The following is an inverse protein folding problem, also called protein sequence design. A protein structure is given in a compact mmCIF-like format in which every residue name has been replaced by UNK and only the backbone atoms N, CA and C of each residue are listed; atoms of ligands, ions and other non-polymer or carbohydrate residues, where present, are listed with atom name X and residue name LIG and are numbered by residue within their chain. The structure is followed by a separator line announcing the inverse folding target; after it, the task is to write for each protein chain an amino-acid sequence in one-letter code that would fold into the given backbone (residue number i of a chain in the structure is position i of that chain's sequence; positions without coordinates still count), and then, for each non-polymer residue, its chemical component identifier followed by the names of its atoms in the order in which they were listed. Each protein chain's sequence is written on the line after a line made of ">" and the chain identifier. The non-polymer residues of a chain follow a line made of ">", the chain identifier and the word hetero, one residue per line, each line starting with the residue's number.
data_IF_918887742394
#
_entry.id   IF_918887742394
#
_cell.length_a   1.000
_cell.length_b   1.000
_cell.length_c   1.000
_cell.angle_alpha   90.00
_cell.angle_beta   90.00
_cell.angle_gamma   90.00
#
_symmetry.space_group_name_H-M   'P 1'
#
loop_
_entity.id
_entity.type
_entity.pdbx_description
1 polymer ?
#
# COMPACT_ATOMS: atom_id res chain seq x y z
N UNK A 1 -1.64 -18.16 5.81
CA UNK A 1 -2.76 -17.02 6.27
C UNK A 1 -2.11 -15.59 6.32
N UNK A 2 -1.78 -15.65 7.13
CA UNK A 2 -0.62 -14.04 7.56
C UNK A 2 0.00 -13.29 6.01
N UNK A 3 0.81 -13.96 5.59
CA UNK A 3 1.33 -13.75 4.36
C UNK A 3 0.55 -13.80 3.51
N UNK A 4 -0.55 -14.14 3.30
CA UNK A 4 -1.39 -14.55 2.36
C UNK A 4 -2.72 -13.49 2.07
N UNK A 5 -3.17 -13.03 3.44
CA UNK A 5 -3.86 -11.82 3.90
C UNK A 5 -3.18 -10.14 3.84
N UNK A 6 -2.18 -10.28 4.76
CA UNK A 6 -1.47 -8.95 4.67
C UNK A 6 -0.70 -8.73 3.67
N UNK A 7 0.34 -9.16 3.01
CA UNK A 7 0.88 -9.03 1.67
C UNK A 7 0.28 -8.60 0.51
N UNK A 8 -1.11 -9.54 0.98
CA UNK A 8 -1.89 -9.08 -0.21
C UNK A 8 -2.70 -7.90 -0.91
N UNK A 9 -3.30 -6.86 0.58
CA UNK A 9 -4.48 -6.18 0.84
C UNK A 9 -3.45 -4.72 0.04
N UNK A 10 -2.36 -4.67 -0.09
CA UNK A 10 -1.93 -3.26 -0.39
C UNK A 10 -1.03 -3.38 -1.69
N UNK A 11 -0.25 -4.33 -1.54
CA UNK A 11 0.36 -4.82 -3.18
C UNK A 11 -0.56 -5.39 -4.11
N UNK A 12 -2.22 -6.35 -3.76
CA UNK A 12 -2.74 -6.82 -4.88
C UNK A 12 -3.36 -5.23 -5.72
N UNK A 13 -3.96 -4.04 -4.41
CA UNK A 13 -5.00 -3.40 -5.63
C UNK A 13 -3.89 -2.87 -6.27
N UNK A 14 -2.57 -2.41 -6.59
CA UNK A 14 -1.40 -1.85 -7.61
C UNK A 14 -1.13 -3.07 -8.69
N UNK A 15 -1.30 -4.64 -8.27
CA UNK A 15 -0.71 -5.47 -9.16
C UNK A 15 -2.11 -5.94 -9.46
N UNK A 16 -3.71 -6.16 -8.99
CA UNK A 16 -4.78 -6.87 -9.70
C UNK A 16 -5.27 -5.92 -10.90
N UNK A 17 -4.79 -4.41 -11.13
CA UNK A 17 -5.47 -3.69 -12.12
C UNK A 17 -4.72 -3.58 -12.95
N UNK A 18 -3.30 -4.54 -13.18
CA UNK A 18 -3.24 -5.15 -14.48
C UNK A 18 -2.69 -6.46 -14.73
N UNK A 19 -2.86 -7.67 -14.17
CA UNK A 19 -2.67 -8.54 -14.07
C UNK A 19 -4.03 -9.42 -14.66
N UNK A 20 -5.60 -9.14 -14.23
CA UNK A 20 -6.60 -9.76 -14.54
C UNK A 20 -7.33 -9.38 -15.61
N UNK A 21 -6.43 -7.92 -15.89
CA UNK A 21 -7.05 -7.76 -17.95
C UNK A 21 -6.35 -8.34 -18.56
N UNK A 22 -5.08 -8.59 -18.05
CA UNK A 22 -4.25 -9.27 -19.34
C UNK A 22 -4.01 -10.80 -19.56
N UNK A 23 -3.90 -11.17 -18.30
CA UNK A 23 -4.03 -12.49 -18.36
C UNK A 23 -5.23 -13.26 -18.29
N UNK A 24 -6.47 -13.19 -18.31
CA UNK A 24 -7.61 -13.60 -18.44
C UNK A 24 -8.00 -13.58 -19.95
N UNK A 25 -7.68 -12.33 -20.77
CA UNK A 25 -8.06 -12.03 -22.11
C UNK A 25 -6.82 -12.87 -23.05
N UNK A 26 -5.16 -12.93 -22.89
CA UNK A 26 -4.88 -13.48 -23.40
C UNK A 26 -4.27 -14.83 -23.69
N UNK A 27 -5.05 -15.06 -25.08
CA UNK A 27 -5.13 -16.66 -25.50
C UNK A 27 -3.75 -17.04 -26.49
N UNK A 28 -2.68 -15.85 -26.04
CA UNK A 28 -1.57 -16.45 -26.95
C UNK A 28 -0.26 -17.07 -25.85
N UNK A 29 -0.66 -16.77 -25.06
CA UNK A 29 0.64 -17.54 -24.13
C UNK A 29 0.22 -18.92 -23.21
N UNK A 30 0.63 -19.77 -22.89
CA UNK A 30 0.38 -20.76 -22.09
C UNK A 30 1.36 -20.38 -20.72
N UNK A 31 0.59 -19.62 -20.11
CA UNK A 31 0.97 -19.83 -18.67
C UNK A 31 -0.11 -20.64 -17.42
N UNK A 32 0.76 -21.25 -17.10
CA UNK A 32 0.03 -21.97 -15.96
C UNK A 32 -1.00 -21.69 -15.11
N UNK A 33 -1.66 -21.96 -14.47
CA UNK A 33 -2.91 -21.06 -13.92
C UNK A 33 -2.45 -21.53 -12.32
N UNK A 34 -2.64 -20.40 -11.43
CA UNK A 34 -1.97 -20.41 -10.15
C UNK A 34 -2.20 -22.08 -9.39
N UNK A 35 -2.99 -22.67 -9.78
CA UNK A 35 -3.56 -23.63 -9.46
C UNK A 35 -2.88 -25.30 -10.08
N UNK A 36 -2.30 -25.48 -10.72
CA UNK A 36 -1.12 -25.73 -11.74
C UNK A 36 0.23 -25.44 -10.71
N UNK A 37 -0.05 -25.24 -9.22
CA UNK A 37 1.24 -24.77 -8.43
C UNK A 37 2.34 -25.31 -8.86
N UNK A 38 3.19 -26.47 -9.12
CA UNK A 38 4.38 -26.59 -9.67
C UNK A 38 4.71 -25.77 -10.92
N UNK A 39 4.17 -26.05 -11.63
CA UNK A 39 4.59 -25.59 -13.30
C UNK A 39 4.49 -23.44 -13.00
N UNK A 40 2.88 -23.70 -12.63
CA UNK A 40 3.08 -21.92 -11.99
C UNK A 40 4.63 -21.31 -11.31
N UNK A 41 4.72 -22.19 -10.35
CA UNK A 41 6.07 -21.65 -9.65
C UNK A 41 7.56 -21.85 -10.71
N UNK A 42 7.62 -22.74 -11.23
CA UNK A 42 8.68 -22.96 -12.25
C UNK A 42 8.55 -21.84 -13.21
N UNK A 43 7.83 -21.61 -13.72
CA UNK A 43 7.42 -20.31 -14.62
C UNK A 43 7.40 -18.89 -14.19
N UNK A 44 6.72 -18.66 -12.91
CA UNK A 44 7.08 -17.30 -12.38
C UNK A 44 8.78 -17.18 -11.49
N UNK A 45 9.44 -18.11 -11.73
CA UNK A 45 10.45 -18.25 -11.30
C UNK A 45 11.76 -17.67 -12.11
N UNK A 46 11.31 -18.42 -13.52
CA UNK A 46 11.98 -18.11 -14.78
C UNK A 46 11.65 -16.53 -14.87
N UNK A 47 10.64 -16.07 -15.00
CA UNK A 47 10.26 -14.69 -15.21
C UNK A 47 10.88 -13.71 -14.49
N UNK A 48 11.07 -14.13 -12.80
CA UNK A 48 11.84 -13.42 -12.20
C UNK A 48 12.98 -13.13 -12.54
N UNK A 49 13.61 -14.48 -12.40
CA UNK A 49 15.52 -14.79 -13.02
C UNK A 49 15.91 -13.77 -14.25
N UNK A 50 14.33 -13.68 -15.60
CA UNK A 50 14.98 -13.08 -16.67
C UNK A 50 14.58 -11.40 -16.56
N UNK A 51 13.80 -10.89 -15.24
CA UNK A 51 13.72 -9.45 -15.09
C UNK A 51 14.73 -9.03 -14.25
N UNK A 52 15.25 -9.80 -13.38
CA UNK A 52 16.18 -9.29 -12.01
C UNK A 52 17.82 -9.55 -13.26
N UNK A 53 17.63 -10.15 -13.99
CA UNK A 53 19.10 -10.18 -15.12
C UNK A 53 18.90 -9.26 -15.66
N UNK A 54 17.89 -8.91 -16.63
CA UNK A 54 17.69 -7.43 -17.47
C UNK A 54 18.05 -6.37 -16.24
N UNK A 55 17.60 -5.92 -15.69
CA UNK A 55 17.81 -5.28 -14.47
C UNK A 55 19.31 -4.61 -14.45
N UNK A 56 19.87 -5.92 -13.84
CA UNK A 56 21.34 -5.82 -13.53
C UNK A 56 21.91 -5.75 -14.77
N UNK A 57 22.07 -6.30 -16.10
CA UNK A 57 22.41 -6.16 -17.15
C UNK A 57 22.26 -4.66 -17.49
N UNK A 58 21.41 -3.60 -17.48
CA UNK A 58 20.92 -2.74 -17.52
C UNK A 58 21.75 -1.71 -16.88
N UNK A 59 22.25 -1.94 -15.72
CA UNK A 59 22.89 -1.01 -14.62
C UNK A 59 24.43 -0.68 -14.38
N UNK A 60 25.04 0.18 -14.73
CA UNK A 60 26.17 0.57 -14.47
C UNK A 60 26.94 1.09 -13.07
N UNK A 61 26.42 -0.22 -12.83
CA UNK A 61 27.19 0.05 -11.54
C UNK A 61 28.34 1.02 -11.08
N UNK A 62 29.55 0.73 -12.42
CA UNK A 62 30.10 1.96 -11.37
C UNK A 62 30.16 2.88 -11.66
N UNK A 63 29.54 3.86 -12.67
CA UNK A 63 28.64 5.13 -12.58
C UNK A 63 27.56 5.32 -11.03
N UNK A 64 26.98 4.76 -10.52
CA UNK A 64 26.47 4.17 -9.30
C UNK A 64 27.11 4.79 -7.88
N UNK A 65 28.31 3.82 -8.18
CA UNK A 65 29.70 3.71 -7.26
C UNK A 65 30.57 5.51 -7.26
N UNK A 66 30.78 5.65 -8.10
CA UNK A 66 30.94 7.07 -9.06
C UNK A 66 30.32 8.16 -8.28
N UNK A 67 29.24 8.06 -8.55
CA UNK A 67 28.20 8.82 -7.94
C UNK A 67 28.37 9.25 -6.31
N UNK A 68 27.71 7.84 -6.20
CA UNK A 68 27.66 7.47 -4.10
C UNK A 68 28.81 8.30 -3.94
N UNK A 69 30.08 8.26 -4.26
CA UNK A 69 31.54 8.71 -3.87
C UNK A 69 31.66 9.88 -4.09
N UNK A 70 31.12 10.52 -4.82
CA UNK A 70 30.98 11.65 -4.94
C UNK A 70 30.06 12.28 -3.50
N UNK A 71 28.79 11.95 -4.16
CA UNK A 71 28.23 12.19 -2.66
C UNK A 71 28.80 12.87 -1.46
N UNK A 72 29.82 11.53 -0.96
CA UNK A 72 30.48 11.73 0.27
C UNK A 72 32.07 11.87 -0.07
N UNK A 73 32.39 13.09 -0.87
CA UNK A 73 33.45 13.53 -0.92
C UNK A 73 34.91 12.95 -1.57
N UNK A 74 34.22 12.00 -2.12
CA UNK A 74 35.15 11.38 -2.79
C UNK A 74 35.67 10.22 -1.97
N UNK A 75 35.35 9.83 -1.06
CA UNK A 75 35.20 8.59 0.06
C UNK A 75 34.95 7.42 -1.08
N UNK A 76 35.95 6.16 -1.14
CA UNK A 76 35.88 5.18 -2.17
C UNK A 76 34.98 3.99 -1.19
N UNK A 77 33.79 3.38 -2.36
CA UNK A 77 32.85 2.51 -1.81
C UNK A 77 32.81 1.93 -2.82
N UNK A 78 32.16 0.56 -2.72
CA UNK A 78 31.66 -0.67 -2.71
C UNK A 78 30.18 -1.22 -2.96
N UNK A 79 29.99 -2.10 -3.79
CA UNK A 79 28.74 -3.06 -3.72
C UNK A 79 29.72 -4.75 -3.26
N UNK A 80 29.18 -4.87 -1.84
CA UNK A 80 30.06 -6.33 -1.42
C UNK A 80 29.32 -7.36 -1.66
N UNK A 81 28.02 -7.21 -2.95
CA UNK A 81 27.39 -8.31 -3.21
C UNK A 81 27.72 -8.46 -4.43
N UNK A 82 28.17 -9.73 -5.27
CA UNK A 82 28.09 -9.72 -6.63
C UNK A 82 26.27 -9.54 -6.94
N UNK A 83 26.58 -8.27 -8.37
CA UNK A 83 25.27 -8.16 -8.92
C UNK A 83 24.65 -9.07 -9.74
N UNK A 84 24.36 -10.80 -9.39
CA UNK A 84 24.01 -11.37 -10.11
C UNK A 84 22.76 -12.29 -9.46
N UNK A 85 21.71 -12.47 -10.18
CA UNK A 85 20.58 -13.23 -9.45
C UNK A 85 20.83 -14.38 -9.05
N UNK A 86 20.73 -14.27 -7.39
CA UNK A 86 20.80 -15.24 -6.89
C UNK A 86 19.27 -15.14 -5.75
N UNK A 87 18.98 -16.82 -6.50
CA UNK A 87 17.18 -16.92 -5.25
C UNK A 87 17.38 -17.06 -3.82
N UNK A 88 19.16 -17.93 -3.16
CA UNK A 88 19.15 -18.20 -1.90
C UNK A 88 19.34 -16.20 -1.39
N UNK A 89 19.72 -15.38 -1.93
CA UNK A 89 20.02 -13.94 -2.02
C UNK A 89 18.55 -13.42 -1.53
N UNK A 90 17.42 -13.50 -2.27
CA UNK A 90 16.16 -12.94 -3.05
C UNK A 90 16.11 -11.35 -1.23
N UNK A 91 15.31 -12.37 -0.35
CA UNK A 91 14.51 -11.76 0.30
C UNK A 91 15.56 -10.90 1.15
N UNK A 92 16.84 -10.55 0.48
CA UNK A 92 17.61 -9.93 1.52
C UNK A 92 18.40 -8.43 0.52
N UNK A 93 17.79 -9.04 -0.79
CA UNK A 93 18.06 -8.09 -1.91
C UNK A 93 17.16 -7.34 -2.76
N UNK A 94 15.67 -7.81 -2.12
CA UNK A 94 14.72 -7.30 -2.67
C UNK A 94 13.72 -7.37 -1.78
N UNK A 95 12.73 -6.32 -2.38
CA UNK A 95 11.02 -6.49 -1.93
C UNK A 95 10.04 -7.05 -3.00
N UNK A 96 8.74 -6.18 -2.94
CA UNK A 96 7.95 -6.43 -3.57
C UNK A 96 8.17 -5.63 -4.93
N UNK A 97 8.49 -4.71 -5.02
CA UNK A 97 8.49 -3.47 -6.04
C UNK A 97 9.79 -3.02 -6.06
N UNK A 98 11.03 -3.84 -5.09
CA UNK A 98 12.03 -2.90 -5.83
C UNK A 98 13.15 -3.86 -5.03
N UNK A 99 14.61 -3.66 -5.85
CA UNK A 99 15.72 -4.64 -6.17
C UNK A 99 16.75 -3.51 -5.21
N UNK A 100 17.17 -4.04 -4.33
CA UNK A 100 18.34 -2.82 -3.29
C UNK A 100 19.78 -3.55 -3.78
N UNK A 101 20.74 -2.66 -3.75
CA UNK A 101 21.97 -2.43 -3.99
C UNK A 101 22.88 -2.10 -2.49
N UNK A 102 23.53 -3.18 -1.56
CA UNK A 102 24.07 -2.69 -0.57
C UNK A 102 25.34 -1.79 -1.15
N UNK A 103 25.45 -0.60 -0.60
CA UNK A 103 26.79 0.06 -0.83
C UNK A 103 27.71 0.01 0.64
N UNK A 104 29.14 -0.38 0.66
CA UNK A 104 29.83 0.07 1.40
C UNK A 104 30.76 1.06 1.14
N UNK A 105 30.94 2.10 2.04
CA UNK A 105 32.19 2.79 2.43
C UNK A 105 33.39 2.43 2.71
N UNK A 106 34.74 2.85 2.53
CA UNK A 106 35.80 2.76 3.29
C UNK A 106 36.19 2.89 4.74
N UNK A 107 35.24 3.97 5.14
CA UNK A 107 34.97 4.28 6.75
C UNK A 107 33.60 3.04 7.57
N UNK A 108 33.66 2.65 6.56
CA UNK A 108 32.42 1.57 7.32
C UNK A 108 30.60 2.24 7.38
N UNK A 109 30.50 2.85 6.69
CA UNK A 109 29.42 3.41 6.31
C UNK A 109 28.55 2.65 5.02
N UNK A 110 27.54 2.65 5.61
CA UNK A 110 26.81 1.94 4.98
C UNK A 110 25.65 2.26 3.89
N UNK A 111 25.03 2.87 2.59
CA UNK A 111 23.84 2.94 2.17
C UNK A 111 23.41 2.12 1.48
N UNK A 112 21.96 2.41 0.80
CA UNK A 112 20.99 1.41 0.11
C UNK A 112 21.21 2.09 -1.33
N UNK A 113 21.44 1.35 -2.34
CA UNK A 113 20.55 1.94 -3.57
C UNK A 113 19.17 1.48 -4.08
N UNK A 114 17.91 1.82 -4.23
CA UNK A 114 16.94 1.19 -4.61
C UNK A 114 16.54 1.59 -5.67
N UNK A 115 16.25 0.41 -6.36
CA UNK A 115 16.25 0.84 -7.70
C UNK A 115 14.70 -0.05 -8.08
N UNK A 116 13.82 0.68 -8.85
CA UNK A 116 12.79 0.32 -9.11
C UNK A 116 12.47 -1.18 -10.50
N UNK A 117 11.79 -2.01 -9.87
CA UNK A 117 11.39 -3.46 -10.70
C UNK A 117 10.93 -3.11 -11.92
N UNK A 118 10.71 -3.51 -12.69
CA UNK A 118 9.98 -3.65 -14.06
C UNK A 118 9.57 -4.74 -14.73
N UNK A 119 8.56 -5.38 -14.55
CA UNK A 119 7.75 -6.54 -15.10
C UNK A 119 6.11 -6.49 -15.71
N UNK A 120 5.60 -7.64 -15.80
CA UNK A 120 4.21 -7.39 -16.69
C UNK A 120 3.31 -6.56 -16.02
N UNK A 121 3.58 -6.47 -14.25
CA UNK A 121 2.20 -6.25 -13.42
C UNK A 121 2.96 -4.77 -13.14
N UNK A 122 3.87 -4.01 -13.76
CA UNK A 122 4.26 -2.80 -13.14
C UNK A 122 3.57 -1.51 -13.77
N UNK A 123 3.17 -0.70 -13.32
CA UNK A 123 2.75 0.50 -14.32
C UNK A 123 3.47 1.28 -15.22
N UNK A 124 2.69 1.94 -15.77
CA UNK A 124 3.64 2.77 -16.90
C UNK A 124 4.63 3.51 -16.31
N UNK A 125 5.73 4.11 -16.94
CA UNK A 125 7.02 4.46 -16.60
C UNK A 125 6.79 6.09 -16.61
N UNK A 126 6.13 7.30 -16.30
CA UNK A 126 5.56 8.13 -16.27
C UNK A 126 4.25 8.64 -14.55
N UNK A 127 4.09 6.60 -14.32
CA UNK A 127 3.94 6.75 -12.89
C UNK A 127 4.28 6.12 -11.80
N UNK A 128 5.31 5.47 -12.72
CA UNK A 128 6.63 5.01 -11.70
C UNK A 128 7.41 6.03 -11.07
N UNK A 129 7.36 6.95 -12.30
CA UNK A 129 8.57 8.21 -11.81
C UNK A 129 7.68 8.98 -11.14
N UNK A 130 6.52 9.33 -11.21
CA UNK A 130 5.86 9.83 -10.19
C UNK A 130 5.68 9.55 -8.57
N UNK A 131 5.60 7.93 -8.38
CA UNK A 131 5.93 7.47 -7.26
C UNK A 131 7.27 7.49 -7.20
N UNK A 132 7.94 7.39 -7.35
CA UNK A 132 9.51 7.72 -6.59
C UNK A 132 9.94 9.05 -6.11
N UNK A 133 9.37 10.18 -7.12
CA UNK A 133 9.44 11.36 -6.90
C UNK A 133 8.46 11.65 -5.24
N UNK A 134 7.77 10.95 -5.50
CA UNK A 134 6.85 11.13 -4.12
C UNK A 134 7.22 10.47 -2.79
N UNK A 135 7.62 9.09 -3.08
CA UNK A 135 8.69 8.33 -1.84
C UNK A 135 9.73 9.56 -1.54
N UNK A 136 10.67 10.34 -2.40
CA UNK A 136 11.69 10.98 -2.19
C UNK A 136 10.99 12.24 -1.45
N UNK A 137 10.10 12.99 -1.90
CA UNK A 137 9.82 14.24 -1.14
C UNK A 137 9.11 13.85 0.12
N UNK A 138 7.84 12.38 0.38
CA UNK A 138 7.98 12.21 1.56
C UNK A 138 9.28 11.69 2.79
N UNK A 139 10.10 11.29 2.30
CA UNK A 139 11.21 10.44 3.20
C UNK A 139 12.26 11.97 3.53
N UNK A 140 12.16 12.94 2.32
CA UNK A 140 12.87 14.32 2.72
C UNK A 140 11.93 15.00 3.57
N UNK A 141 10.56 15.37 3.84
CA UNK A 141 9.74 15.63 4.66
C UNK A 141 10.16 15.26 6.17
N UNK A 142 9.81 13.99 6.00
CA UNK A 142 10.13 13.01 7.48
C UNK A 142 11.19 13.15 8.01
N UNK A 143 12.25 13.26 7.29
CA UNK A 143 13.67 13.23 7.60
C UNK A 143 13.97 14.27 8.41
N UNK A 144 13.31 15.41 8.71
CA UNK A 144 13.20 16.56 9.45
C UNK A 144 12.62 16.60 10.72
N UNK A 145 12.02 15.32 10.90
CA UNK A 145 10.76 14.95 11.66
C UNK A 145 11.82 13.82 13.30
N UNK A 146 11.15 13.54 14.38
CA UNK A 146 11.98 12.47 14.97
C UNK A 146 11.28 11.17 14.55
N UNK A 147 10.54 10.86 13.14
CA UNK A 147 10.04 9.44 12.62
C UNK A 147 11.56 8.87 12.42
N UNK A 148 11.43 7.61 12.72
CA UNK A 148 12.83 6.54 12.25
C UNK A 148 13.16 6.52 10.44
N UNK A 149 13.13 7.63 9.24
CA UNK A 149 13.66 7.46 8.61
C UNK A 149 14.79 7.16 7.67
N UNK A 150 15.16 6.60 6.30
CA UNK A 150 16.24 6.31 5.79
C UNK A 150 16.35 8.11 5.51
N UNK A 151 17.93 8.66 5.48
CA UNK A 151 18.17 9.98 4.95
C UNK A 151 18.13 9.57 3.62
N UNK A 152 17.52 10.48 2.69
CA UNK A 152 17.87 10.37 1.13
C UNK A 152 19.48 11.20 0.88
N UNK A 153 19.86 10.91 0.01
CA UNK A 153 21.23 11.31 -0.19
C UNK A 153 20.93 12.05 -2.08
N UNK A 154 20.47 11.25 -2.81
CA UNK A 154 20.08 11.38 -4.08
C UNK A 154 19.03 10.85 -4.68
N UNK A 155 18.80 10.85 -5.79
CA UNK A 155 17.52 10.08 -6.76
C UNK A 155 17.94 10.55 -7.85
N UNK A 156 17.76 9.76 -9.06
CA UNK A 156 17.44 9.93 -10.33
C UNK A 156 16.55 9.10 -11.13
N UNK A 157 15.81 9.44 -12.22
CA UNK A 157 14.93 8.93 -13.03
C UNK A 157 15.48 7.76 -14.00
N UNK A 158 14.58 7.26 -14.78
CA UNK A 158 14.67 6.49 -15.51
C UNK A 158 15.38 7.64 -16.73
N UNK A 159 16.21 7.41 -17.62
CA UNK A 159 16.81 8.23 -18.94
C UNK A 159 17.60 9.25 -18.63
N UNK A 160 17.51 9.51 -16.95
CA UNK A 160 18.32 11.13 -16.39
C UNK A 160 19.33 10.59 -15.81
N UNK A 161 20.02 9.71 -15.82
CA UNK A 161 20.77 8.90 -15.44
C UNK A 161 21.83 8.02 -16.46
N UNK A 162 23.20 8.39 -16.07
CA UNK A 162 24.01 7.49 -16.76
C UNK A 162 24.46 6.26 -15.93
N UNK A 163 23.65 5.62 -14.76
CA UNK A 163 23.81 4.92 -14.46
C UNK A 163 22.97 3.43 -14.69
N UNK A 164 21.95 4.02 -15.73
CA UNK A 164 21.08 3.16 -16.66
C UNK A 164 20.22 2.63 -16.35
N UNK A 165 19.77 2.98 -14.90
CA UNK A 165 18.39 2.77 -14.21
C UNK A 165 17.99 3.62 -13.12
N UNK A 166 16.58 4.43 -12.70
CA UNK A 166 16.37 5.00 -11.95
C UNK A 166 16.84 4.75 -10.49
N UNK A 167 16.87 5.24 -9.64
CA UNK A 167 17.28 4.66 -7.94
C UNK A 167 16.86 5.95 -7.33
N UNK A 168 16.89 5.39 -5.90
CA UNK A 168 16.93 6.35 -5.13
C UNK A 168 18.22 6.18 -4.01
N UNK A 169 19.21 6.94 -3.73
CA UNK A 169 20.34 6.54 -2.80
C UNK A 169 20.18 7.15 -1.30
N UNK A 170 19.87 6.03 -0.59
CA UNK A 170 19.45 6.40 0.65
C UNK A 170 20.90 5.89 1.55
N UNK A 171 20.20 6.13 3.11
CA UNK A 171 20.62 5.78 4.55
C UNK A 171 20.22 3.94 4.29
N UNK A 172 21.08 3.44 5.02
CA UNK A 172 20.75 1.56 5.15
C UNK A 172 20.88 1.63 6.57
N UNK A 173 19.38 1.74 7.14
CA UNK A 173 19.04 1.82 8.40
C UNK A 173 19.94 0.23 9.12
N UNK A 174 19.87 0.00 10.10
CA UNK A 174 20.33 -0.90 10.52
C UNK A 174 18.98 -2.00 11.39
N UNK A 175 19.00 -3.21 12.31
CA UNK A 175 17.60 -3.77 12.02
C UNK A 175 17.19 -4.80 11.46
N UNK A 176 15.96 -5.43 11.52
CA UNK A 176 15.44 -6.64 11.09
C UNK A 176 13.86 -6.16 11.11
N UNK A 177 13.08 -6.53 9.79
CA UNK A 177 11.78 -6.39 9.53
C UNK A 177 11.26 -7.02 10.66
N UNK A 178 10.00 -6.51 11.72
CA UNK A 178 9.51 -6.88 12.71
C UNK A 178 8.53 -7.79 11.94
N UNK A 179 7.91 -9.10 12.83
CA UNK A 179 8.14 -10.10 12.61
C UNK A 179 6.76 -10.27 13.99
N UNK A 180 5.72 -9.70 13.64
CA UNK A 180 4.87 -9.31 14.14
C UNK A 180 4.48 -10.42 15.23
N UNK A 181 3.90 -11.68 14.44
CA UNK A 181 3.22 -12.86 15.15
C UNK A 181 4.49 -13.19 16.11
N UNK A 182 5.70 -13.11 16.06
CA UNK A 182 6.55 -14.33 16.39
C UNK A 182 6.78 -13.48 18.02
N UNK A 183 6.81 -11.98 18.22
CA UNK A 183 6.88 -11.20 19.06
C UNK A 183 6.21 -11.75 20.18
N UNK A 184 6.84 -11.68 21.39
CA UNK A 184 5.82 -11.77 22.82
C UNK A 184 4.91 -10.71 22.92
N UNK A 185 4.19 -10.74 24.03
CA UNK A 185 3.26 -9.77 24.58
C UNK A 185 3.94 -8.75 24.77
N UNK A 186 5.09 -8.95 25.68
CA UNK A 186 5.60 -7.65 25.92
C UNK A 186 6.45 -6.95 25.08
N UNK A 187 7.13 -7.70 23.93
CA UNK A 187 7.79 -7.17 22.68
C UNK A 187 6.92 -6.25 22.09
N UNK A 188 5.57 -6.67 21.69
CA UNK A 188 4.82 -6.11 20.94
C UNK A 188 3.92 -5.21 21.67
N UNK A 189 3.92 -5.19 23.08
CA UNK A 189 4.08 -3.57 23.47
C UNK A 189 4.88 -3.00 23.62
N UNK A 190 6.39 -3.24 23.68
CA UNK A 190 7.79 -2.28 23.67
C UNK A 190 6.99 -1.30 22.27
N UNK A 191 7.10 -2.85 20.91
CA UNK A 191 6.93 -1.68 19.60
C UNK A 191 5.82 -0.80 19.88
N UNK A 192 4.64 -1.17 20.47
CA UNK A 192 3.39 -0.14 20.12
C UNK A 192 3.84 1.16 21.31
N UNK A 193 4.71 0.92 22.12
CA UNK A 193 5.04 2.25 22.84
C UNK A 193 5.70 3.41 22.04
N UNK A 194 6.83 2.27 21.23
CA UNK A 194 7.21 3.58 20.22
C UNK A 194 6.67 3.77 18.98
N UNK A 195 5.81 3.20 18.46
CA UNK A 195 4.94 3.40 17.50
C UNK A 195 4.40 4.07 17.90
N UNK A 196 3.12 4.48 19.28
CA UNK A 196 3.00 5.84 19.92
C UNK A 196 3.34 7.20 19.60
N UNK A 197 4.73 7.17 19.95
CA UNK A 197 5.69 8.33 19.48
C UNK A 197 5.38 8.65 18.33
N UNK A 198 5.97 7.68 17.47
CA UNK A 198 5.54 7.80 15.96
C UNK A 198 5.13 8.48 15.62
N UNK A 199 2.54 7.95 16.00
CA UNK A 199 1.85 8.59 15.84
C UNK A 199 1.65 10.20 16.12
N UNK A 200 2.35 10.32 17.39
CA UNK A 200 1.99 11.46 18.03
C UNK A 200 2.88 13.13 17.33
N UNK A 201 3.82 11.97 16.68
CA UNK A 201 5.02 13.02 16.09
C UNK A 201 4.22 13.19 14.64
N UNK A 202 3.92 12.35 14.12
CA UNK A 202 2.83 12.43 12.81
C UNK A 202 1.80 13.64 12.64
N UNK A 203 1.21 13.22 13.70
CA UNK A 203 -0.15 14.12 14.57
C UNK A 203 0.40 15.72 14.59
N UNK A 204 1.57 15.54 14.95
CA UNK A 204 2.04 17.13 14.89
C UNK A 204 2.48 17.93 13.27
N UNK A 205 2.57 17.06 12.34
CA UNK A 205 2.65 17.99 10.90
C UNK A 205 1.26 17.98 9.93
N UNK A 206 0.32 18.86 9.96
CA UNK A 206 -0.83 18.66 9.28
C UNK A 206 -0.67 19.54 8.04
N UNK A 207 -1.52 18.75 7.18
CA UNK A 207 -1.93 19.07 5.46
C UNK A 207 -2.84 19.84 5.30
N UNK A 208 -2.50 20.23 4.30
CA UNK A 208 -4.32 21.80 3.63
C UNK A 208 -5.31 20.37 3.01
N UNK A 209 -4.52 19.18 2.24
CA UNK A 209 -5.60 18.45 1.23
C UNK A 209 -5.05 17.10 1.91
N UNK A 210 -5.84 15.93 1.16
CA UNK A 210 -5.18 14.93 0.74
C UNK A 210 -4.88 14.51 -0.53
N UNK A 211 -3.97 13.65 -0.85
CA UNK A 211 -2.92 13.57 -1.46
C UNK A 211 -2.11 13.09 -1.12
N UNK A 212 -0.75 13.57 -2.12
CA UNK A 212 0.82 12.59 -1.89
C UNK A 212 1.96 14.06 -2.38
N UNK A 213 2.71 13.85 -1.39
CA UNK A 213 3.86 15.12 -1.57
C UNK A 213 4.32 14.73 -3.33
N UNK A 214 4.18 15.47 -4.18
CA UNK A 214 5.03 15.22 -5.37
C UNK A 214 6.15 16.20 -6.06
N UNK A 215 6.85 16.63 -4.70
CA UNK A 215 7.62 17.83 -5.09
C UNK A 215 8.88 17.48 -3.73
N UNK A 216 10.31 16.57 -4.43
CA UNK A 216 11.14 16.66 -3.34
C UNK A 216 11.37 17.98 -2.93
N UNK A 217 11.89 18.55 -1.41
CA UNK A 217 12.00 19.28 -0.68
C UNK A 217 10.57 20.81 -0.58
N UNK A 218 9.70 20.50 -0.83
CA UNK A 218 8.08 21.22 -0.44
C UNK A 218 7.35 20.35 0.21
N UNK A 219 6.38 21.03 0.63
CA UNK A 219 4.88 20.29 1.37
C UNK A 219 3.81 20.13 0.95
N UNK A 220 4.29 20.42 -1.13
CA UNK A 220 3.10 20.93 -1.85
C UNK A 220 2.29 19.21 -1.86
N UNK A 221 1.06 19.26 -1.75
CA UNK A 221 -0.01 17.78 -2.28
C UNK A 221 -0.34 17.78 -3.40
N UNK A 222 -0.09 16.96 -3.86
CA UNK A 222 -0.60 16.84 -5.77
C UNK A 222 -1.25 15.82 -5.32
N UNK A 223 -2.03 14.99 -6.92
CA UNK A 223 -2.62 13.79 -6.67
C UNK A 223 -2.02 13.09 -6.17
N UNK A 224 -2.69 11.76 -5.77
CA UNK A 224 -2.01 10.21 -5.19
C UNK A 224 -1.24 9.48 -6.26
N UNK A 225 -0.21 9.37 -5.49
CA UNK A 225 1.10 8.55 -5.80
C UNK A 225 0.11 7.31 -6.09
N UNK A 226 -0.25 6.56 -6.34
CA UNK A 226 -0.93 5.77 -6.51
C UNK A 226 -1.90 4.53 -7.71
N UNK A 227 -1.01 3.38 -8.23
CA UNK A 227 -1.41 2.26 -9.53
C UNK A 227 -3.22 2.85 -9.25
N UNK A 228 -4.22 2.35 -8.08
CA UNK A 228 -5.49 2.00 -8.03
C UNK A 228 -6.11 3.14 -7.61
N UNK A 229 -5.45 4.63 -7.36
CA UNK A 229 -6.07 5.76 -8.03
C UNK A 229 -5.88 6.31 -9.02
N UNK A 230 -5.01 5.95 -9.97
CA UNK A 230 -5.04 6.58 -11.30
C UNK A 230 -5.60 5.39 -12.76
N UNK A 231 -5.93 6.14 -13.56
CA UNK A 231 -6.72 5.86 -14.85
C UNK A 231 -5.49 6.28 -16.23
N UNK A 232 -5.68 5.68 -16.76
CA UNK A 232 -5.16 5.98 -18.28
C UNK A 232 -6.39 6.02 -19.44
N UNK A 233 -6.79 7.02 -20.50
CA UNK A 233 -7.63 7.40 -20.87
C UNK A 233 -6.90 7.73 -22.05
N UNK A 234 -6.89 7.12 -23.22
CA UNK A 234 -6.22 7.20 -24.69
C UNK A 234 -4.85 7.96 -24.29
N UNK A 235 -4.25 7.07 -23.78
CA UNK A 235 -2.48 7.07 -23.08
C UNK A 235 -2.47 8.49 -22.59
N UNK A 236 -3.27 8.94 -21.72
CA UNK A 236 -2.85 10.23 -20.84
C UNK A 236 -2.98 9.88 -19.13
N UNK A 237 -2.09 9.78 -18.43
CA UNK A 237 -2.48 9.51 -16.98
C UNK A 237 -3.36 10.30 -16.22
N UNK A 238 -4.27 9.74 -15.88
CA UNK A 238 -5.53 10.85 -15.17
C UNK A 238 -5.22 10.14 -13.46
N UNK A 239 -4.78 11.12 -12.59
CA UNK A 239 -4.53 10.63 -11.26
C UNK A 239 -5.52 11.49 -10.69
N UNK A 240 -6.40 10.63 -9.28
CA UNK A 240 -7.18 11.16 -8.74
C UNK A 240 -6.51 12.09 -7.52
N UNK A 241 -7.20 13.68 -7.35
CA UNK A 241 -6.81 14.21 -6.39
C UNK A 241 -5.95 15.61 -7.03
N UNK A 242 -5.16 16.59 -6.10
CA UNK A 242 -5.83 16.36 -4.36
C UNK A 242 -7.22 16.63 -4.10
N UNK A 243 -7.61 16.31 -2.65
CA UNK A 243 -8.96 16.69 -2.90
C UNK A 243 -9.12 17.35 -0.91
N UNK A 244 -9.90 17.91 -1.04
CA UNK A 244 -10.11 18.79 0.87
C UNK A 244 -11.28 18.28 1.12
N UNK A 245 -12.07 16.87 0.63
CA UNK A 245 -13.01 16.78 1.67
C UNK A 245 -12.88 15.04 1.33
N UNK A 246 -12.91 14.48 2.23
CA UNK A 246 -12.78 12.91 2.44
C UNK A 246 -14.28 12.28 1.80
N UNK A 247 -15.23 12.83 1.89
CA UNK A 247 -16.05 12.02 1.05
C UNK A 247 -16.21 12.41 -0.99
N UNK A 248 -15.67 13.08 -1.46
CA UNK A 248 -15.66 13.44 -2.59
C UNK A 248 -14.57 12.68 -2.99
N UNK A 249 -13.00 12.48 -1.91
CA UNK A 249 -12.57 11.23 -2.55
C UNK A 249 -12.78 10.09 -2.47
N UNK A 250 -13.42 9.59 -1.01
CA UNK A 250 -14.30 8.61 -1.38
C UNK A 250 -14.68 8.00 -2.35
N UNK A 251 -16.01 9.22 -2.84
CA UNK A 251 -17.21 8.78 -4.10
C UNK A 251 -15.66 8.62 -5.37
N UNK A 252 -14.77 9.56 -5.77
CA UNK A 252 -14.21 9.12 -6.80
C UNK A 252 -13.49 8.26 -6.95
N UNK A 253 -12.52 7.51 -5.39
CA UNK A 253 -12.21 6.38 -5.37
C UNK A 253 -12.86 5.41 -6.23
N UNK A 254 -14.49 5.22 -5.44
CA UNK A 254 -15.16 4.28 -5.96
C UNK A 254 -16.05 4.09 -7.13
N UNK A 255 -15.81 5.39 -7.09
CA UNK A 255 -16.25 5.61 -9.36
C UNK A 255 -15.76 5.50 -10.31
N UNK A 256 -14.23 5.84 -9.52
CA UNK A 256 -13.02 5.26 -10.98
C UNK A 256 -12.88 2.97 -10.94
N UNK A 257 -13.21 2.71 -9.61
CA UNK A 257 -13.54 1.41 -10.02
C UNK A 257 -14.83 0.82 -10.10
N UNK A 258 -15.50 1.71 -10.79
CA UNK A 258 -16.63 1.62 -11.14
C UNK A 258 -16.69 1.49 -12.23
N UNK A 259 -15.83 2.33 -12.80
CA UNK A 259 -15.03 2.74 -14.30
C UNK A 259 -14.66 1.84 -14.75
N UNK A 260 -13.28 0.94 -14.03
CA UNK A 260 -12.85 -0.18 -14.29
C UNK A 260 -13.86 -1.63 -14.73
N UNK A 261 -14.33 -1.72 -13.36
CA UNK A 261 -15.33 -2.32 -14.02
C UNK A 261 -16.36 -2.85 -15.08
N UNK A 262 -16.62 -1.21 -15.89
CA UNK A 262 -17.62 -0.94 -17.05
C UNK A 262 -16.72 -1.50 -18.35
N UNK A 263 -15.39 -1.10 -18.35
CA UNK A 263 -14.77 -1.95 -19.10
C UNK A 263 -13.84 -2.78 -19.40
N UNK A 264 -14.26 -3.75 -18.17
CA UNK A 264 -13.93 -4.95 -17.92
C UNK A 264 -12.32 -4.89 -17.71
N UNK A 265 -11.91 -4.35 -17.11
CA UNK A 265 -10.89 -3.99 -16.42
C UNK A 265 -10.28 -4.28 -14.87
N UNK A 266 -11.41 -4.63 -13.97
CA UNK A 266 -11.22 -4.91 -13.04
C UNK A 266 -12.28 -6.04 -12.59
N UNK A 267 -12.14 -7.36 -12.01
CA UNK A 267 -12.92 -8.01 -11.16
C UNK A 267 -13.33 -9.18 -12.43
N UNK A 268 -12.76 -9.31 -12.93
CA UNK A 268 -13.27 -10.25 -14.34
C UNK A 268 -14.05 -11.64 -13.73
N UNK A 269 -15.27 -11.75 -14.53
CA UNK A 269 -15.76 -13.07 -14.16
C UNK A 269 -16.87 -13.38 -12.77
N UNK A 270 -16.78 -11.86 -12.09
CA UNK A 270 -17.38 -11.37 -10.85
C UNK A 270 -17.93 -9.70 -11.59
N UNK A 271 -17.80 -9.04 -12.35
CA UNK A 271 -18.78 -8.08 -12.22
C UNK A 271 -19.72 -6.82 -11.78
N UNK A 272 -21.10 -7.92 -11.97
CA UNK A 272 -22.11 -7.92 -11.70
C UNK A 272 -22.29 -7.52 -9.91
N UNK A 273 -21.35 -8.87 -9.29
CA UNK A 273 -21.12 -8.83 -7.98
C UNK A 273 -20.78 -7.54 -7.55
N UNK A 274 -19.44 -7.27 -8.39
CA UNK A 274 -18.51 -6.25 -7.74
C UNK A 274 -19.38 -4.92 -8.43
N UNK A 275 -20.13 -4.44 -9.13
CA UNK A 275 -20.60 -3.28 -9.29
C UNK A 275 -21.67 -3.27 -7.93
N UNK A 276 -22.38 -4.30 -7.84
CA UNK A 276 -23.47 -4.10 -6.76
C UNK A 276 -22.81 -3.57 -5.28
N UNK A 277 -21.61 -4.59 -5.38
CA UNK A 277 -20.93 -4.19 -3.78
C UNK A 277 -20.24 -2.61 -4.15
N UNK A 278 -19.99 -2.28 -4.88
CA UNK A 278 -19.45 -0.82 -5.13
C UNK A 278 -20.47 0.17 -5.05
N UNK A 279 -21.45 0.40 -5.91
CA UNK A 279 -22.89 1.01 -6.04
C UNK A 279 -23.33 1.22 -4.45
N UNK A 280 -23.32 -0.02 -3.61
CA UNK A 280 -23.66 0.04 -2.01
C UNK A 280 -22.74 1.12 -1.14
N UNK A 281 -21.60 0.18 -1.44
CA UNK A 281 -20.45 1.26 -0.92
C UNK A 281 -20.54 2.78 -1.29
N UNK A 282 -21.23 3.65 -2.21
CA UNK A 282 -21.63 4.75 -2.58
C UNK A 282 -22.62 5.30 -1.80
N UNK A 283 -23.47 4.44 -1.26
CA UNK A 283 -24.41 4.55 -0.76
C UNK A 283 -23.92 4.71 0.99
N UNK A 284 -22.88 4.25 0.79
CA UNK A 284 -22.10 4.55 2.47
C UNK A 284 -21.87 5.33 2.62
N UNK A 285 -21.36 6.11 2.04
CA UNK A 285 -20.37 7.37 2.55
C UNK A 285 -20.86 8.43 2.74
N UNK A 286 -22.15 8.72 3.13
CA UNK A 286 -22.27 9.43 4.04
C UNK A 286 -22.48 9.09 5.73
N UNK A 287 -22.73 8.00 5.94
CA UNK A 287 -23.43 7.12 7.08
C UNK A 287 -21.37 7.11 7.62
N UNK A 288 -20.44 6.88 6.20
CA UNK A 288 -18.86 6.28 7.39
C UNK A 288 -18.60 7.94 7.27
N UNK A 289 -18.76 9.10 6.77
CA UNK A 289 -18.59 10.62 6.94
C UNK A 289 -18.96 10.96 8.18
N UNK A 290 -20.32 11.02 8.33
CA UNK A 290 -21.24 11.67 9.86
C UNK A 290 -20.22 10.76 11.14
N UNK A 291 -19.35 9.26 10.58
CA UNK A 291 -18.78 8.52 12.04
C UNK A 291 -17.43 9.10 12.35
N UNK A 292 -16.53 9.73 10.79
CA UNK A 292 -15.55 10.50 11.02
C UNK A 292 -15.45 11.97 10.77
N UNK A 293 -16.16 12.25 10.37
CA UNK A 293 -16.24 13.85 10.03
C UNK A 293 -16.50 14.85 11.12
N UNK A 294 -15.92 14.45 12.07
CA UNK A 294 -15.08 15.31 13.75
C UNK A 294 -13.83 15.28 13.60
N UNK A 295 -13.44 15.27 12.62
CA UNK A 295 -12.06 15.76 12.67
C UNK A 295 -11.41 17.15 12.57
N UNK A 296 -10.18 17.76 12.74
CA UNK A 296 -10.03 18.93 12.93
C UNK A 296 -9.89 19.86 11.41
N UNK A 297 -10.43 19.34 10.70
CA UNK A 297 -10.40 19.74 8.99
C UNK A 297 -9.06 19.56 8.63
N UNK A 298 -8.35 18.87 9.22
CA UNK A 298 -6.78 19.03 9.10
C UNK A 298 -6.27 17.23 8.03
N UNK A 299 -5.27 17.62 7.50
CA UNK A 299 -4.53 16.13 7.14
C UNK A 299 -3.58 15.27 7.45
N UNK A 300 -3.02 14.25 7.56
CA UNK A 300 -1.96 13.88 8.27
C UNK A 300 -1.33 12.51 7.28
N UNK A 301 0.08 12.72 7.06
CA UNK A 301 0.79 11.87 6.16
C UNK A 301 0.51 10.67 7.06
N UNK A 302 0.23 9.56 6.20
CA UNK A 302 -0.38 8.25 6.68
C UNK A 302 1.00 7.11 5.89
N UNK A 303 1.27 6.57 6.59
CA UNK A 303 2.47 4.75 5.71
C UNK A 303 1.20 3.92 5.19
N UNK A 304 1.78 3.98 3.92
CA UNK A 304 0.36 3.12 2.89
C UNK A 304 0.22 1.50 3.45
N UNK A 305 1.58 1.31 3.83
CA UNK A 305 1.63 0.11 4.26
C UNK A 305 1.53 -0.32 5.91
N UNK A 306 0.49 -1.15 6.67
CA UNK A 306 0.61 -1.01 8.16
C UNK A 306 0.74 -2.20 8.24
N UNK A 307 1.09 -3.20 7.82
CA UNK A 307 1.30 -4.61 7.66
C UNK A 307 2.60 -5.21 8.98
N UNK A 308 3.44 -4.22 9.04
CA UNK A 308 3.96 -4.34 10.53
C UNK A 308 5.62 -4.86 9.88
N UNK A 309 5.22 -5.33 8.59
CA UNK A 309 7.10 -5.58 8.10
C UNK A 309 7.96 -4.61 7.69
N UNK A 310 7.40 -3.91 7.30
CA UNK A 310 7.72 -2.39 7.38
C UNK A 310 8.89 -2.01 8.29
N UNK A 311 8.21 -2.20 9.46
CA UNK A 311 8.97 -1.86 10.93
C UNK A 311 10.36 -2.62 10.84
N UNK A 312 11.42 -1.89 11.08
CA UNK A 312 12.76 -2.41 11.19
C UNK A 312 13.17 -2.43 13.05
N UNK A 313 13.53 -3.68 13.45
CA UNK A 313 13.59 -3.40 14.60
C UNK A 313 14.92 -4.08 15.29
N UNK A 314 15.97 -3.52 16.43
CA UNK A 314 17.01 -4.67 16.99
C UNK A 314 16.85 -6.07 17.98
N UNK A 315 17.54 -6.00 18.24
CA UNK A 315 17.46 -7.65 19.10
C UNK A 315 16.60 -7.36 20.57
N UNK A 316 16.19 -6.24 20.70
CA UNK A 316 16.05 -5.50 21.62
C UNK A 316 14.28 -5.55 21.74
N UNK A 317 13.89 -5.03 20.17
CA UNK A 317 12.96 -4.81 19.77
C UNK A 317 12.49 -3.20 19.36
N UNK A 318 13.56 -2.39 19.81
CA UNK A 318 13.64 -0.89 19.82
C UNK A 318 13.34 -0.86 18.13
N UNK A 319 12.42 -0.04 17.70
CA UNK A 319 12.66 0.66 16.28
C UNK A 319 13.35 1.09 16.14
N UNK A 320 14.08 0.95 14.93
CA UNK A 320 15.12 1.82 14.25
C UNK A 320 15.11 1.96 13.03
N UNK A 321 13.90 2.12 12.28
CA UNK A 321 13.63 2.19 11.21
C UNK A 321 12.15 1.91 10.66
N UNK A 322 11.26 2.80 9.69
CA UNK A 322 10.04 3.09 9.33
C UNK A 322 10.83 2.88 7.80
N UNK A 323 10.32 1.46 7.13
CA UNK A 323 10.44 2.08 5.49
C UNK A 323 9.74 1.81 4.79
N UNK A 324 9.82 1.62 3.52
CA UNK A 324 8.91 1.25 2.55
C UNK A 324 7.67 2.69 2.28
N UNK A 325 8.22 3.79 2.34
CA UNK A 325 7.13 4.84 1.99
C UNK A 325 6.99 5.38 0.60
N UNK A 326 6.84 4.54 0.05
CA UNK A 326 6.43 4.41 -1.87
C UNK A 326 5.30 5.27 -1.95
N UNK A 327 4.11 5.32 -1.34
CA UNK A 327 2.81 5.51 -1.25
C UNK A 327 1.98 6.21 -0.08
N UNK A 328 3.12 7.16 0.26
CA UNK A 328 2.64 7.87 1.76
C UNK A 328 1.97 8.58 0.90
N UNK A 329 0.87 9.21 1.92
CA UNK A 329 -0.10 10.34 1.12
C UNK A 329 -0.95 10.85 2.96
N UNK A 330 -1.15 11.87 2.29
CA UNK A 330 -2.30 12.72 3.43
C UNK A 330 -3.57 12.46 3.60
N UNK A 331 -3.95 12.06 4.70
CA UNK A 331 -5.20 11.35 4.52
C UNK A 331 -6.01 12.09 5.97
N UNK A 332 -7.28 11.69 5.86
CA UNK A 332 -7.55 12.49 7.02
C UNK A 332 -7.35 11.99 8.53
N UNK A 333 -7.70 12.47 9.78
CA UNK A 333 -7.00 12.66 11.00
C UNK A 333 -7.65 10.70 11.51
N UNK A 334 -8.97 10.50 11.03
CA UNK A 334 -9.44 9.02 11.40
C UNK A 334 -8.61 8.04 10.64
N UNK A 335 -8.43 8.26 9.32
CA UNK A 335 -8.11 7.11 8.15
C UNK A 335 -6.32 7.33 8.80
N UNK A 336 -5.72 8.43 8.93
CA UNK A 336 -4.07 7.90 9.00
C UNK A 336 -3.81 7.90 10.62
N UNK A 337 -4.57 7.67 11.69
CA UNK A 337 -4.18 7.39 12.70
C UNK A 337 -5.12 5.96 13.26
N UNK A 338 -6.60 5.60 12.68
CA UNK A 338 -7.00 4.17 13.13
C UNK A 338 -5.74 3.22 13.23
N UNK A 339 -5.90 1.91 13.70
CA UNK A 339 -5.00 1.36 14.35
C UNK A 339 -4.85 0.55 12.89
N UNK A 340 -3.48 0.22 13.07
CA UNK A 340 -2.36 -0.22 11.82
C UNK A 340 -3.36 -1.64 11.57
N UNK A 341 -2.90 -2.83 10.38
CA UNK A 341 -3.55 -3.99 10.19
C UNK A 341 -2.90 -4.61 10.80
N UNK A 342 -1.65 -4.87 11.16
CA UNK A 342 -0.68 -5.42 12.14
C UNK A 342 -1.69 -5.78 13.43
N UNK A 343 -2.21 -4.65 13.51
CA UNK A 343 -2.66 -5.21 15.35
C UNK A 343 -4.36 -5.67 15.52
N UNK A 344 -4.91 -5.83 13.95
CA UNK A 344 -5.93 -6.47 13.65
C UNK A 344 -6.68 -7.91 14.35
N UNK A 345 -7.34 -8.46 15.20
CA UNK A 345 -7.26 -10.00 15.50
C UNK A 345 -7.74 -10.66 13.75
N UNK A 346 -7.09 -11.11 12.99
CA UNK A 346 -7.13 -11.54 11.08
C UNK A 346 -8.40 -12.43 11.43
N UNK A 347 -8.35 -13.20 11.87
CA UNK A 347 -9.26 -14.60 11.67
C UNK A 347 -11.08 -13.94 12.22
N UNK A 348 -11.14 -12.64 13.31
CA UNK A 348 -12.34 -12.05 13.59
C UNK A 348 -12.65 -11.21 13.02
N UNK A 349 -11.35 -10.62 12.03
CA UNK A 349 -11.49 -9.30 11.45
C UNK A 349 -12.09 -10.15 9.96
N UNK A 350 -11.53 -11.22 9.04
CA UNK A 350 -12.14 -11.81 8.00
C UNK A 350 -14.06 -12.17 8.49
N UNK A 351 -14.13 -12.84 9.84
CA UNK A 351 -15.01 -13.05 9.69
C UNK A 351 -16.10 -12.47 10.51
N UNK A 352 -16.07 -10.98 10.26
CA UNK A 352 -16.57 -9.87 10.31
C UNK A 352 -17.34 -9.29 11.70
N UNK A 353 -16.16 -10.28 12.73
CA UNK A 353 -16.42 -9.40 13.82
C UNK A 353 -16.18 -7.93 14.17
N UNK A 354 -17.20 -7.33 14.57
CA UNK A 354 -16.85 -5.60 14.65
C UNK A 354 -16.08 -5.03 15.89
N UNK A 355 -16.01 -5.69 16.88
CA UNK A 355 -15.38 -5.88 18.53
C UNK A 355 -13.99 -5.46 18.30
N UNK A 356 -13.25 -4.57 19.19
CA UNK A 356 -11.99 -4.51 19.12
C UNK A 356 -11.24 -5.53 19.71
N UNK A 357 -10.11 -5.50 18.95
CA UNK A 357 -9.11 -6.57 19.29
C UNK A 357 -8.13 -6.19 20.59
N UNK A 358 -7.17 -6.92 21.45
CA UNK A 358 -6.17 -6.98 22.33
C UNK A 358 -5.17 -6.29 22.05
N UNK A 359 -4.61 -6.27 20.85
CA UNK A 359 -3.74 -5.48 20.29
C UNK A 359 -3.91 -3.95 20.03
N UNK A 360 -4.75 -3.62 19.48
CA UNK A 360 -5.64 -2.53 19.32
C UNK A 360 -5.90 -2.06 20.79
N UNK A 361 -6.68 -2.32 21.67
CA UNK A 361 -7.27 -1.90 22.78
C UNK A 361 -5.70 -1.74 23.87
N UNK A 362 -5.06 -1.91 23.49
CA UNK A 362 -3.21 -1.99 24.14
C UNK A 362 -3.10 -0.38 23.81
N UNK A 363 -2.81 -0.43 22.06
CA UNK A 363 -2.40 -0.04 21.79
C UNK A 363 -3.28 1.75 21.91
N UNK A 364 -4.48 2.04 21.98
CA UNK A 364 -4.97 2.69 22.47
C UNK A 364 -4.87 3.58 23.71
N UNK A 365 -4.80 2.33 24.85
CA UNK A 365 -4.51 2.80 25.89
C UNK A 365 -2.91 3.29 26.10
N UNK A 366 -2.35 2.74 25.34
CA UNK A 366 -0.92 3.56 25.46
C UNK A 366 -0.79 4.86 24.84
N UNK A 367 -1.42 5.11 23.81
CA UNK A 367 -1.61 6.64 23.50
C UNK A 367 -2.29 7.52 24.36
N UNK A 368 -3.50 6.87 25.38
CA UNK A 368 -4.29 7.98 25.99
C UNK A 368 -2.87 7.92 27.82
N UNK A 369 -2.41 7.03 27.93
CA UNK A 369 -1.06 7.10 28.70
C UNK A 369 -0.30 7.95 28.61
N UNK A 370 0.19 8.51 27.07
CA UNK A 370 0.67 9.19 27.11
C UNK A 370 0.24 10.54 26.72
N UNK A 371 -0.87 10.75 27.31
CA UNK A 371 -1.87 11.95 27.11
C UNK A 371 -2.93 12.43 25.57
N UNK A 372 -2.45 11.38 25.08
CA UNK A 372 -2.89 11.33 23.51
C UNK A 372 -4.57 10.89 23.31
N UNK A 373 -5.70 11.31 24.21
CA UNK A 373 -6.81 11.18 24.07
C UNK A 373 -7.69 10.66 22.81
N UNK A 374 -6.98 12.00 21.98
CA UNK A 374 -8.30 11.74 20.61
C UNK A 374 -7.23 10.66 19.59
N UNK A 375 -6.03 10.46 19.73
CA UNK A 375 -5.83 9.44 19.14
C UNK A 375 -6.35 7.98 19.63
N UNK A 376 -6.26 8.28 21.04
CA UNK A 376 -6.37 6.73 21.60
C UNK A 376 -7.99 6.66 20.75
N UNK A 377 -8.57 7.20 21.21
CA UNK A 377 -10.45 7.47 20.56
C UNK A 377 -10.33 7.05 19.16
N UNK A 378 -9.65 7.40 18.29
CA UNK A 378 -9.78 7.08 16.78
C UNK A 378 -8.85 5.68 16.67
N UNK A 379 -8.13 5.39 17.38
CA UNK A 379 -7.67 3.50 17.62
C UNK A 379 -8.80 2.76 17.78
N UNK A 380 -9.49 3.26 18.67
CA UNK A 380 -10.41 2.36 19.30
C UNK A 380 -11.94 2.47 18.11
N UNK A 381 -12.61 3.28 17.65
CA UNK A 381 -13.29 3.35 16.82
C UNK A 381 -13.10 3.39 15.22
N UNK A 382 -11.74 3.28 15.04
CA UNK A 382 -11.43 3.03 13.29
C UNK A 382 -11.37 1.96 12.56
N UNK A 383 -12.28 0.89 13.81
CA UNK A 383 -12.95 -0.62 12.67
C UNK A 383 -13.83 -0.60 11.38
N UNK A 384 -15.10 0.63 11.31
CA UNK A 384 -15.34 1.13 10.80
C UNK A 384 -14.62 1.54 9.20
N UNK A 385 -13.54 2.15 9.70
CA UNK A 385 -13.25 2.47 8.06
C UNK A 385 -12.16 1.33 7.79
N UNK A 386 -11.76 0.39 8.69
CA UNK A 386 -11.34 -0.69 7.86
C UNK A 386 -11.94 -1.85 6.96
N UNK A 387 -13.30 -1.82 7.79
CA UNK A 387 -14.13 -2.22 6.70
C UNK A 387 -14.72 -1.68 5.36
N UNK A 388 -14.68 -0.42 5.61
CA UNK A 388 -15.07 0.21 4.74
C UNK A 388 -14.20 0.32 3.21
N UNK A 389 -12.62 0.36 3.67
CA UNK A 389 -11.66 0.15 2.65
C UNK A 389 -11.23 -1.01 2.22
N UNK A 390 -11.22 -2.08 3.06
CA UNK A 390 -11.24 -3.49 2.46
C UNK A 390 -12.13 -3.57 1.48
N UNK A 391 -13.72 -3.68 1.81
CA UNK A 391 -14.59 -3.74 0.92
C UNK A 391 -14.64 -2.76 -0.51
N UNK A 392 -13.66 -1.67 -0.66
CA UNK A 392 -13.65 -1.07 -1.43
C UNK A 392 -12.86 -1.26 -2.36
N UNK A 393 -11.30 -1.95 -2.00
CA UNK A 393 -9.94 -2.24 -3.24
C UNK A 393 -10.08 -3.87 -3.10
N UNK A 394 -10.88 -4.70 -2.33
CA UNK A 394 -10.81 -6.14 -1.72
C UNK A 394 -10.64 -6.93 -3.21
N UNK A 395 -9.23 -7.72 -3.27
CA UNK A 395 -9.86 -9.06 -4.62
C UNK A 395 -10.60 -9.99 -4.25
N UNK A 396 -11.01 -10.23 -5.48
CA UNK A 396 -12.42 -11.08 -5.22
C UNK A 396 -11.72 -12.42 -5.50
N UNK A 397 -10.71 -12.84 -5.59
CA UNK A 397 -10.30 -14.19 -5.80
C UNK A 397 -10.33 -15.07 -4.82
N UNK A 398 -10.55 -13.92 -3.49
CA UNK A 398 -10.62 -14.63 -2.21
C UNK A 398 -12.14 -14.30 -1.51
N UNK A 399 -13.05 -15.42 -2.66
CA UNK A 399 -14.62 -15.06 -2.51
C UNK A 399 -15.11 -14.59 -0.98
N UNK A 400 -14.63 -16.00 -0.45
CA UNK A 400 -14.79 -16.66 0.86
C UNK A 400 -14.43 -15.47 2.10
N UNK A 401 -13.34 -15.08 2.09
CA UNK A 401 -12.86 -13.73 3.16
C UNK A 401 -13.74 -12.54 2.60
N UNK A 402 -13.85 -12.12 1.63
CA UNK A 402 -14.40 -10.99 0.96
C UNK A 402 -16.22 -11.28 1.61
N UNK A 403 -16.86 -12.28 2.01
CA UNK A 403 -18.22 -12.31 2.35
C UNK A 403 -18.30 -11.34 3.86
N UNK A 404 -17.36 -12.38 4.76
CA UNK A 404 -17.19 -11.86 5.62
C UNK A 404 -16.67 -10.62 6.13
N UNK A 405 -16.11 -9.88 5.35
CA UNK A 405 -16.03 -8.41 5.29
C UNK A 405 -16.44 -7.67 5.07
N UNK A 406 -17.65 -7.37 4.06
CA UNK A 406 -18.65 -7.04 3.66
C UNK A 406 -19.80 -7.36 4.51
N UNK A 407 -20.26 -8.60 4.85
CA UNK A 407 -21.04 -8.57 6.29
C UNK A 407 -20.90 -7.51 7.00
N UNK A 408 -19.35 -7.58 8.01
CA UNK A 408 -19.02 -6.98 9.22
C UNK A 408 -18.96 -5.80 8.43
N UNK A 409 -19.01 -5.09 7.92
CA UNK A 409 -19.27 -3.55 7.19
C UNK A 409 -21.07 -3.37 7.08
N UNK A 410 -21.68 -4.29 6.43
CA UNK A 410 -23.31 -4.03 6.74
C UNK A 410 -23.67 -4.23 8.07
N UNK A 411 -23.19 -4.71 9.08
CA UNK A 411 -23.74 -4.79 10.18
C UNK A 411 -22.93 -3.34 11.19
N UNK A 412 -21.60 -3.30 10.52
CA UNK A 412 -21.25 -1.77 11.65
C UNK A 412 -22.42 -0.57 11.53
N UNK A 413 -23.01 -0.44 9.96
CA UNK A 413 -23.52 0.20 9.86
C UNK A 413 -25.10 0.36 9.65
N UNK A 414 -25.55 -0.99 10.35
CA UNK A 414 -26.81 -1.24 10.31
C UNK A 414 -27.46 -1.22 8.90
N UNK A 415 -26.89 -1.31 7.90
CA UNK A 415 -27.53 -1.20 6.82
C UNK A 415 -27.49 -2.65 6.14
N UNK A 416 -28.59 -3.22 5.75
CA UNK A 416 -28.89 -4.53 4.98
C UNK A 416 -28.51 -5.77 6.11
N UNK A 417 -28.04 -5.48 7.31
CA UNK A 417 -27.45 -6.19 8.24
C UNK A 417 -27.97 -7.73 8.87
N UNK A 418 -26.91 -8.59 9.38
CA UNK A 418 -27.06 -10.26 9.18
C UNK A 418 -28.11 -11.03 7.69
N UNK A 419 -28.43 -10.14 6.70
CA UNK A 419 -28.68 -10.71 5.38
C UNK A 419 -27.65 -11.67 4.84
N UNK A 420 -27.72 -12.69 4.28
CA UNK A 420 -26.96 -13.66 3.71
C UNK A 420 -26.62 -12.88 2.31
N UNK A 421 -25.82 -13.37 1.74
CA UNK A 421 -25.13 -12.46 0.29
C UNK A 421 -26.27 -12.70 -0.40
N UNK A 422 -26.80 -14.12 -0.76
CA UNK A 422 -27.27 -14.32 -1.87
C UNK A 422 -29.02 -13.40 -1.25
N UNK A 423 -29.61 -13.33 -0.48
CA UNK A 423 -30.67 -12.45 -0.06
C UNK A 423 -30.24 -10.78 -0.59
N UNK A 424 -29.00 -10.46 0.23
CA UNK A 424 -28.53 -9.20 -0.42
C UNK A 424 -28.44 -8.84 -1.93
N UNK A 425 -27.97 -9.60 -2.35
CA UNK A 425 -27.80 -9.53 -4.19
C UNK A 425 -28.77 -9.37 -4.46
N UNK A 426 -30.21 -10.24 -4.36
CA UNK A 426 -31.29 -9.85 -4.85
C UNK A 426 -32.10 -8.34 -4.49
N UNK A 427 -31.90 -8.36 -3.62
CA UNK A 427 -32.33 -7.08 -2.85
C UNK A 427 -31.47 -5.57 -3.79
N UNK A 428 -30.35 -6.15 -3.51
CA UNK A 428 -29.36 -4.57 -4.19
C UNK A 428 -29.92 -4.92 -5.86
N UNK A 429 -29.69 -5.78 -6.53
CA UNK A 429 -30.37 -5.90 -8.25
C UNK A 429 -31.46 -5.38 -8.29
N UNK A 430 -32.47 -5.45 -7.38
CA UNK A 430 -33.75 -4.57 -7.63
C UNK A 430 -33.84 -3.24 -7.22
N UNK A 431 -33.12 -3.19 -5.98
CA UNK A 431 -32.40 -1.64 -5.52
C UNK A 431 -31.78 -0.61 -6.41
N UNK A 432 -30.93 -1.36 -7.24
CA UNK A 432 -30.29 -0.79 -8.62
C UNK A 432 -30.64 -0.90 -10.07
N UNK A 433 -32.08 -1.44 -10.00
CA UNK A 433 -32.49 -1.81 -11.11
C UNK A 433 -32.79 -1.05 -12.28
N UNK A 434 -32.47 0.71 -12.06
CA UNK A 434 -32.62 1.79 -12.85
C UNK A 434 -31.16 2.28 -13.02
N UNK A 435 -30.23 1.61 -12.63
CA UNK A 435 -29.15 1.91 -13.13
C UNK A 435 -28.64 1.30 -14.43
N UNK A 436 -28.12 2.08 -15.40
CA UNK A 436 -28.16 1.68 -16.62
C UNK A 436 -27.06 1.08 -16.95
N UNK A 437 -25.80 1.52 -16.34
CA UNK A 437 -24.25 0.79 -16.07
C UNK A 437 -24.64 -0.87 -15.58
N UNK A 438 -25.43 -1.42 -14.52
CA UNK A 438 -25.96 -2.42 -14.27
C UNK A 438 -26.40 -3.00 -15.35
N UNK A 439 -27.63 -2.72 -16.01
CA UNK A 439 -28.26 -3.18 -17.04
C UNK A 439 -27.35 -3.22 -18.13
N UNK A 440 -26.26 -2.54 -18.57
CA UNK A 440 -24.91 -3.16 -19.19
C UNK A 440 -24.32 -3.70 -18.79
N UNK A 441 -24.32 -4.30 -18.27
CA UNK A 441 -23.34 -5.61 -17.35
C UNK A 441 -24.04 -6.82 -17.69
N UNK A 442 -25.75 -6.40 -17.13
CA UNK A 442 -26.72 -7.70 -17.51
C UNK A 442 -26.65 -8.14 -19.03
N UNK A 443 -26.68 -7.14 -19.82
CA UNK A 443 -26.87 -7.58 -20.94
C UNK A 443 -25.34 -8.19 -21.72
N UNK A 444 -24.48 -7.96 -20.99
CA UNK A 444 -23.43 -8.62 -21.57
C UNK A 444 -23.16 -10.01 -21.04
N UNK A 445 -23.62 -10.43 -19.91
CA UNK A 445 -23.49 -11.50 -19.40
C UNK A 445 -24.62 -12.59 -19.71
N UNK A 446 -25.60 -11.75 -20.12
CA UNK A 446 -26.75 -12.75 -20.96
C UNK A 446 -26.44 -13.24 -22.52
#
# INVERSE_FOLDING_TARGET
>A
MFKIAAGRLYDQTAIVLFVNVICVKHIEHGCPKWQDGELYHIAAHEGEKREITKLLDSLNLSALLERTSYLRDGIACSSPQPLVYDRSARSSVMGGMNYHIKILFADGVRWLARIRRSNATSPPPDLRDYIMRSEVAALQMLGHTRVPVPKVFDYALDGETPVGVGYILMEKLPGKSLRWYLASPEERKKVMTQLADVYIELESLPFSSMGSLDNPGSDHIGPFARVPLTEYVNSQMIQLGPYNDPSEYMQASIELIMRLIMRGESYAGREIDAFLVHRFLLDCILEITKHYSVGDGQFYIQHADDTGDHILVDNDYNITGIVDWEWAQSESNAEAFKSPIMLLPVADFYDGVNTLGEDESVFANILEEKGNKVLAEIVRNGRLLHRFQFCCGYDFADWDGFLGLFQGLRNALNMDADMSWDEWKVNALERYSADVRLQTLIRRAG
#
